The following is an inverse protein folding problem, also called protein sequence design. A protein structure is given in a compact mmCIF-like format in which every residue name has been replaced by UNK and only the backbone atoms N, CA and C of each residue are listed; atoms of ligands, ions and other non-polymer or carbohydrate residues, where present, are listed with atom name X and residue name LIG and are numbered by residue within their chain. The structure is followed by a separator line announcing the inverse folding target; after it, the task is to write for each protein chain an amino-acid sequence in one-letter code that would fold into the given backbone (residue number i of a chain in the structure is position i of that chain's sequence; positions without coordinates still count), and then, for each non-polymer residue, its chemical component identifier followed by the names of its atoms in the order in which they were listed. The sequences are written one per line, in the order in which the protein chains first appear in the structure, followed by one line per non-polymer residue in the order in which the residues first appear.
data_IF_680708213413
#
_entry.id   IF_680708213413
#
_cell.length_a   1.000
_cell.length_b   1.000
_cell.length_c   1.000
_cell.angle_alpha   90.00
_cell.angle_beta   90.00
_cell.angle_gamma   90.00
#
_symmetry.space_group_name_H-M   'P 1'
#
loop_
_entity.id
_entity.type
_entity.pdbx_description
1 polymer ?
#
# COMPACT_ATOMS: atom_id res chain seq x y z
N UNK A 1 16.88 -1.84 -0.21
CA UNK A 1 16.83 -2.21 -1.62
C UNK A 1 16.32 -0.72 -1.76
N UNK A 2 17.41 -0.32 -3.38
CA UNK A 2 16.68 0.85 -3.81
C UNK A 2 15.64 0.75 -4.91
N UNK A 3 14.78 1.48 -4.69
CA UNK A 3 13.76 1.64 -5.36
C UNK A 3 14.09 2.73 -6.46
N UNK A 4 14.17 2.37 -8.27
CA UNK A 4 14.48 2.96 -9.37
C UNK A 4 13.50 4.19 -8.95
N UNK A 5 13.97 5.55 -9.18
CA UNK A 5 12.68 6.91 -8.67
C UNK A 5 11.97 6.99 -10.53
N UNK A 6 10.63 7.53 -9.74
CA UNK A 6 9.87 7.92 -11.38
C UNK A 6 9.37 6.93 -12.24
N UNK A 7 9.68 5.38 -11.44
CA UNK A 7 8.62 4.12 -11.88
C UNK A 7 7.93 3.73 -10.82
N UNK A 8 6.74 2.82 -11.19
CA UNK A 8 6.39 2.06 -10.20
C UNK A 8 6.90 0.55 -9.91
N UNK A 9 7.18 0.28 -9.11
CA UNK A 9 7.48 -0.98 -8.29
C UNK A 9 6.32 -2.12 -7.68
N UNK A 10 6.49 -3.44 -7.93
CA UNK A 10 5.54 -4.14 -7.71
C UNK A 10 5.89 -4.71 -6.55
N UNK A 11 5.90 -4.67 -5.24
CA UNK A 11 6.83 -4.85 -3.83
C UNK A 11 5.28 -5.72 -3.14
N UNK A 12 6.26 -6.80 -1.92
CA UNK A 12 5.43 -7.01 -1.30
C UNK A 12 5.90 -6.27 0.43
N UNK A 13 5.46 -6.66 1.19
CA UNK A 13 5.32 -5.46 2.79
C UNK A 13 5.38 -7.18 3.50
N UNK A 14 6.98 -7.64 3.84
CA UNK A 14 6.70 -8.38 4.77
C UNK A 14 6.74 -8.28 6.32
N UNK A 15 6.32 -8.67 7.45
CA UNK A 15 6.13 -8.55 8.68
C UNK A 15 6.02 -10.04 9.18
N UNK A 16 6.84 -10.90 9.58
CA UNK A 16 6.23 -12.39 10.57
C UNK A 16 5.75 -12.87 9.72
N UNK A 17 4.48 -13.69 9.29
CA UNK A 17 3.89 -14.11 8.50
C UNK A 17 2.84 -13.75 7.74
N UNK A 18 2.68 -12.12 7.56
CA UNK A 18 1.97 -11.20 7.30
C UNK A 18 2.55 -10.96 5.56
N UNK A 19 1.87 -10.96 4.97
CA UNK A 19 2.45 -10.76 3.34
C UNK A 19 1.55 -9.94 2.12
N UNK A 20 1.71 -8.40 2.44
CA UNK A 20 0.76 -8.29 1.68
C UNK A 20 1.15 -7.16 0.27
N UNK A 21 0.50 -7.00 -0.91
CA UNK A 21 0.80 -6.98 -2.00
C UNK A 21 0.81 -5.39 -2.54
N UNK A 22 1.61 -4.74 -2.93
CA UNK A 22 1.18 -3.44 -3.30
C UNK A 22 2.15 -2.73 -4.44
N UNK A 23 2.34 -1.49 -4.93
CA UNK A 23 2.59 -0.44 -5.96
C UNK A 23 3.18 0.66 -5.52
N UNK A 24 4.63 0.82 -5.16
CA UNK A 24 5.12 1.55 -4.91
C UNK A 24 5.66 2.40 -6.04
N UNK A 25 5.74 3.60 -5.36
CA UNK A 25 6.03 4.96 -6.59
C UNK A 25 7.17 5.71 -5.60
N UNK A 26 8.03 5.97 -5.70
CA UNK A 26 8.85 7.14 -5.49
C UNK A 26 9.17 8.09 -6.55
N UNK A 27 8.90 9.28 -6.39
CA UNK A 27 9.64 10.47 -7.25
C UNK A 27 10.64 11.04 -7.25
N UNK A 28 11.61 11.74 -7.59
CA UNK A 28 12.73 12.40 -7.50
C UNK A 28 12.26 13.38 -6.50
N UNK A 29 13.49 13.27 -5.71
CA UNK A 29 13.38 14.65 -4.19
C UNK A 29 12.29 14.31 -3.78
N UNK A 30 11.28 12.83 -3.21
CA UNK A 30 10.11 12.92 -2.53
C UNK A 30 10.20 14.02 -1.24
N UNK A 31 8.77 14.60 -1.21
CA UNK A 31 8.67 15.35 -0.18
C UNK A 31 7.99 14.43 1.17
N UNK A 32 7.42 13.28 1.08
CA UNK A 32 6.76 11.97 1.61
C UNK A 32 6.09 11.16 0.96
N UNK A 33 5.68 10.12 1.66
CA UNK A 33 4.83 9.18 1.31
C UNK A 33 3.37 8.76 1.29
N UNK A 34 2.55 8.85 0.37
CA UNK A 34 1.00 8.28 0.98
C UNK A 34 0.73 7.22 0.89
N UNK A 35 0.35 6.46 2.04
CA UNK A 35 -0.49 5.27 1.60
C UNK A 35 -2.17 5.11 1.73
N UNK A 36 -2.40 4.25 0.30
CA UNK A 36 -3.53 4.27 0.44
C UNK A 36 -4.46 2.81 1.32
N UNK A 37 -5.35 3.59 2.26
CA UNK A 37 -5.80 2.34 2.84
C UNK A 37 -7.19 2.33 1.88
N UNK A 38 -7.66 1.31 1.10
CA UNK A 38 -8.77 1.05 0.04
C UNK A 38 -10.03 0.87 0.78
N UNK A 39 -11.13 1.48 0.33
CA UNK A 39 -12.04 0.82 0.83
C UNK A 39 -12.38 -0.70 0.24
N UNK A 40 -13.53 -1.45 1.31
CA UNK A 40 -14.06 -2.35 1.31
C UNK A 40 -14.26 -2.92 -0.02
N UNK A 41 -14.09 -4.23 -0.14
CA UNK A 41 -13.72 -5.05 -1.26
C UNK A 41 -13.09 -4.01 -3.11
N UNK A 42 -12.52 -3.31 -2.56
CA UNK A 42 -11.96 -2.71 -3.24
C UNK A 42 -10.10 -3.30 -3.21
N UNK A 43 -9.01 -2.88 -3.76
CA UNK A 43 -8.02 -3.50 -4.02
C UNK A 43 -6.90 -2.47 -4.24
N UNK A 44 -5.75 -2.83 -4.37
CA UNK A 44 -4.45 -2.24 -4.90
C UNK A 44 -4.36 -1.42 -6.32
N UNK A 45 -5.84 -1.88 -7.07
CA UNK A 45 -6.00 -2.05 -8.54
C UNK A 45 -7.14 -0.64 -8.81
N UNK A 46 -7.59 -0.15 -7.48
CA UNK A 46 -8.80 1.01 -7.45
C UNK A 46 -8.21 1.94 -8.50
N UNK A 47 -8.86 1.49 -10.17
CA UNK A 47 -8.89 3.11 -10.58
C UNK A 47 -8.82 4.19 -10.20
N UNK A 48 -9.87 4.58 -9.32
CA UNK A 48 -10.04 5.53 -8.86
C UNK A 48 -8.53 6.23 -7.59
N UNK A 49 -8.02 5.06 -7.18
CA UNK A 49 -6.96 6.02 -6.00
C UNK A 49 -5.80 5.43 -7.29
N UNK A 50 -5.36 4.83 -8.22
CA UNK A 50 -4.30 5.36 -9.13
C UNK A 50 -4.66 6.81 -9.46
N UNK A 51 -5.58 7.05 -10.10
CA UNK A 51 -6.09 8.58 -10.58
C UNK A 51 -5.38 9.74 -9.99
N UNK A 52 -5.36 9.40 -8.35
CA UNK A 52 -5.08 10.19 -7.12
C UNK A 52 -3.61 10.33 -6.82
N UNK A 53 -3.14 8.85 -6.92
CA UNK A 53 -2.04 9.00 -6.92
C UNK A 53 -1.32 9.02 -7.96
N UNK A 54 -1.61 9.39 -9.00
CA UNK A 54 -0.59 9.86 -10.47
C UNK A 54 -0.84 11.60 -9.94
N UNK A 55 -1.77 12.04 -9.45
CA UNK A 55 -2.11 13.61 -9.15
C UNK A 55 -0.41 13.58 -8.12
N UNK A 56 -0.94 13.04 -7.07
CA UNK A 56 0.23 12.91 -5.67
C UNK A 56 1.70 12.85 -6.49
N UNK A 57 1.90 12.01 -7.21
CA UNK A 57 3.22 11.51 -7.74
C UNK A 57 4.04 12.98 -8.61
N UNK A 58 3.13 13.37 -9.47
CA UNK A 58 3.36 14.98 -9.58
C UNK A 58 3.95 16.09 -8.89
N UNK A 59 3.19 16.31 -7.51
CA UNK A 59 3.40 16.87 -6.83
C UNK A 59 4.85 16.57 -6.02
N UNK A 60 5.53 15.39 -6.07
CA UNK A 60 6.61 15.30 -5.54
C UNK A 60 6.47 14.22 -4.37
N UNK A 61 5.00 13.93 -4.19
CA UNK A 61 4.84 12.64 -3.55
C UNK A 61 5.00 11.30 -3.83
N UNK A 62 5.65 10.68 -2.45
CA UNK A 62 5.70 8.94 -2.79
C UNK A 62 4.27 8.54 -3.10
N UNK A 63 3.77 7.51 -3.73
CA UNK A 63 2.41 6.59 -2.95
C UNK A 63 2.73 5.16 -2.72
N UNK A 64 2.28 4.80 -2.14
CA UNK A 64 2.08 2.79 -1.96
C UNK A 64 0.60 2.26 -1.75
N UNK A 65 0.40 2.24 -2.82
CA UNK A 65 -0.95 1.51 -2.73
C UNK A 65 -1.24 0.05 -2.93
N UNK A 66 -2.07 -0.61 -1.63
CA UNK A 66 -1.13 -1.83 -1.45
C UNK A 66 -3.05 -2.53 -0.95
N UNK A 67 -2.79 -4.00 -0.59
CA UNK A 67 -4.17 -4.56 -0.72
C UNK A 67 -3.65 -4.66 1.23
N UNK A 68 -4.72 -4.47 1.91
CA UNK A 68 -5.16 -4.60 3.36
C UNK A 68 -5.04 -5.83 3.84
N UNK A 69 -5.58 -6.86 2.90
CA UNK A 69 -5.56 -8.66 3.26
C UNK A 69 -4.44 -9.35 2.88
N UNK A 70 -3.96 -10.30 3.02
CA UNK A 70 -3.26 -11.53 2.52
C UNK A 70 -4.57 -12.01 1.62
N UNK A 71 -3.50 -12.55 0.18
CA UNK A 71 -4.22 -12.92 -0.83
C UNK A 71 -5.49 -14.29 -0.83
N UNK A 72 -4.79 -14.67 0.74
CA UNK A 72 -5.52 -16.32 1.19
C UNK A 72 -6.56 -15.70 2.29
N UNK A 73 -6.62 -14.55 2.65
CA UNK A 73 -7.54 -13.39 3.39
C UNK A 73 -8.84 -13.12 2.17
N UNK A 74 -7.97 -12.33 1.18
CA UNK A 74 -9.10 -11.77 0.25
C UNK A 74 -9.91 -12.91 -0.71
N UNK A 75 -9.08 -14.28 -1.20
CA UNK A 75 -9.92 -15.14 -1.43
C UNK A 75 -11.03 -15.57 -0.50
N UNK A 76 -11.00 -15.70 0.69
CA UNK A 76 -12.12 -16.42 1.48
C UNK A 76 -13.19 -14.90 2.07
N UNK A 77 -12.56 -13.89 2.00
CA UNK A 77 -13.66 -12.81 2.38
C UNK A 77 -14.02 -11.96 1.39
N UNK A 78 -13.83 -12.75 -0.08
CA UNK A 78 -15.19 -12.65 -1.38
C UNK A 78 -16.38 -13.38 -1.38
N UNK A 79 -16.22 -14.19 -0.07
CA UNK A 79 -17.64 -15.17 -0.52
C UNK A 79 -18.02 -14.65 1.08
N UNK A 80 -17.03 -14.45 1.96
CA UNK A 80 -17.75 -14.33 3.78
C UNK A 80 -17.77 -13.00 4.11
N UNK A 81 -16.89 -12.16 3.36
CA UNK A 81 -16.96 -10.56 4.06
C UNK A 81 -16.65 -10.32 5.63
N UNK A 82 -15.64 -11.61 6.17
CA UNK A 82 -15.35 -11.16 7.69
C UNK A 82 -14.19 -10.32 7.80
N UNK A 83 -13.42 -10.70 6.87
CA UNK A 83 -12.10 -9.51 6.95
C UNK A 83 -11.98 -7.91 6.62
N UNK A 84 -12.94 -7.58 5.30
CA UNK A 84 -13.35 -6.67 4.87
C UNK A 84 -14.06 -5.30 6.11
N UNK A 85 -14.29 -5.83 6.87
CA UNK A 85 -15.21 -4.90 7.94
C UNK A 85 -14.36 -5.24 9.47
N UNK A 86 -13.36 -5.88 9.23
CA UNK A 86 -12.91 -6.28 10.38
C UNK A 86 -11.36 -4.72 11.05
N UNK A 87 -12.03 -3.45 11.26
CA UNK A 87 -11.31 -2.44 11.69
C UNK A 87 -9.64 -2.50 12.27
N UNK A 88 -10.24 -3.31 13.26
CA UNK A 88 -8.78 -3.48 14.19
C UNK A 88 -8.01 -4.44 13.61
N UNK A 89 -7.62 -5.31 12.62
CA UNK A 89 -6.69 -5.61 11.11
C UNK A 89 -6.67 -5.39 10.27
N UNK A 90 -7.63 -4.39 9.76
CA UNK A 90 -6.90 -2.86 8.51
C UNK A 90 -6.02 -2.37 9.34
N UNK A 91 -6.39 -1.35 10.20
CA UNK A 91 -5.77 -1.02 10.96
C UNK A 91 -4.43 -1.28 11.38
N UNK A 92 -3.96 -2.67 11.88
CA UNK A 92 -2.75 -3.12 12.04
C UNK A 92 -2.22 -3.78 10.80
N UNK A 93 -2.81 -3.87 9.56
CA UNK A 93 -2.05 -4.20 8.32
C UNK A 93 -1.40 -2.21 7.94
N UNK A 94 -2.55 -1.61 8.20
CA UNK A 94 -2.13 -0.24 7.60
C UNK A 94 -0.55 0.55 8.85
N UNK A 95 -0.37 0.05 9.96
CA UNK A 95 0.69 0.07 11.07
C UNK A 95 1.74 -0.55 10.39
N UNK A 96 1.54 -1.96 9.84
CA UNK A 96 2.86 -2.85 9.42
C UNK A 96 3.24 -2.41 8.15
N UNK A 97 2.48 -1.83 7.21
CA UNK A 97 2.80 -1.26 5.57
C UNK A 97 3.63 0.47 6.69
N UNK A 98 2.81 1.35 7.34
CA UNK A 98 3.88 2.48 7.69
C UNK A 98 5.21 1.77 8.08
N UNK A 99 5.39 1.20 8.80
CA UNK A 99 6.78 0.40 9.94
C UNK A 99 7.70 0.37 8.21
N UNK A 100 7.40 -0.84 7.39
CA UNK A 100 7.68 -0.94 6.44
C UNK A 100 8.40 -0.20 5.78
N UNK A 101 7.50 0.79 4.92
CA UNK A 101 8.44 2.22 5.07
C UNK A 101 9.15 2.91 5.13
N UNK A 102 8.92 2.87 6.59
CA UNK A 102 9.71 3.52 7.37
C UNK A 102 11.40 2.98 7.10
N UNK A 103 11.49 1.48 7.01
CA UNK A 103 12.33 1.05 7.34
C UNK A 103 13.01 1.01 5.70
N UNK A 104 12.41 1.22 4.82
CA UNK A 104 12.96 -0.01 3.38
C UNK A 104 12.92 1.26 2.63
N UNK A 105 12.20 2.68 2.71
CA UNK A 105 12.48 4.01 2.15
C UNK A 105 13.38 4.80 2.40
N UNK A 106 13.78 5.23 2.25
CA UNK A 106 15.10 6.71 2.66
C UNK A 106 14.00 8.09 2.66
N UNK A 107 12.96 7.92 2.79
CA UNK A 107 12.20 9.11 3.05
C UNK A 107 11.30 9.12 4.55
N UNK A 108 11.77 10.29 4.92
CA UNK A 108 11.28 10.36 6.53
C UNK A 108 9.77 10.53 6.40
N UNK A 109 8.93 9.78 6.77
CA UNK A 109 7.06 9.59 7.03
C UNK A 109 7.04 10.70 7.53
#
# INVERSE_FOLDING_TARGET
MEYPLNTEHDITIVNEDISLNGFLYLPQAPLGLVLFAHGSGSSRFSSRNHCVAQVLNKARLGTLLFDLLMPQEEAIDLTTREFRFNIPLLAQRLVIATNWCSEKTSICL
#
